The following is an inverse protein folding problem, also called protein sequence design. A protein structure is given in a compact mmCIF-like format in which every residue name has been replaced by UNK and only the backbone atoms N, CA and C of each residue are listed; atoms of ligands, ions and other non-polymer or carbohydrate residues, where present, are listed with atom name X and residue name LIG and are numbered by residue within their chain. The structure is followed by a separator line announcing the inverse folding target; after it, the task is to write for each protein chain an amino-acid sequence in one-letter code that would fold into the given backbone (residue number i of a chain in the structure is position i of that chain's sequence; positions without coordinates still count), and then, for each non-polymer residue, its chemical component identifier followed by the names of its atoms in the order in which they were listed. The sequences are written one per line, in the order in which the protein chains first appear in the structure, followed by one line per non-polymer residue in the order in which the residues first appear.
data_IF_749277254794
#
_entry.id   IF_749277254794
#
_cell.length_a   1.000
_cell.length_b   1.000
_cell.length_c   1.000
_cell.angle_alpha   90.00
_cell.angle_beta   90.00
_cell.angle_gamma   90.00
#
_symmetry.space_group_name_H-M   'P 1'
#
loop_
_entity.id
_entity.type
_entity.pdbx_description
1 polymer ?
#
# COMPACT_ATOMS: atom_id res chain seq x y z
N UNK A 1 23.06 -0.18 -2.35
CA UNK A 1 22.35 -0.56 -1.75
C UNK A 1 21.86 0.93 -1.26
N UNK A 2 22.99 2.13 -1.07
CA UNK A 2 22.54 3.51 -1.25
C UNK A 2 21.25 3.61 -2.42
N UNK A 3 21.73 3.79 -3.45
CA UNK A 3 20.36 3.57 -4.51
C UNK A 3 19.16 3.38 -4.40
N UNK A 4 18.97 2.16 -3.75
CA UNK A 4 17.72 1.31 -4.09
C UNK A 4 17.00 2.29 -2.34
N UNK A 5 17.53 2.25 -1.31
CA UNK A 5 17.15 2.82 -0.27
C UNK A 5 16.59 4.66 -0.59
N UNK A 6 17.28 5.36 -1.38
CA UNK A 6 16.70 6.79 -2.04
C UNK A 6 15.39 6.24 -2.96
N UNK A 7 15.88 5.12 -3.70
CA UNK A 7 14.51 5.19 -4.71
C UNK A 7 12.87 4.74 -4.07
N UNK A 8 13.35 3.96 -2.87
CA UNK A 8 12.37 3.18 -2.06
C UNK A 8 11.91 4.50 -1.39
N UNK A 9 12.53 6.03 -1.06
CA UNK A 9 11.84 7.21 -0.38
C UNK A 9 11.02 8.16 -1.52
N UNK A 10 12.20 7.73 -2.59
CA UNK A 10 11.43 8.69 -3.76
C UNK A 10 10.05 8.10 -4.02
N UNK A 11 9.80 6.81 -4.14
CA UNK A 11 8.58 6.10 -4.31
C UNK A 11 7.53 6.04 -3.45
N UNK A 12 7.89 6.31 -1.96
CA UNK A 12 7.05 6.58 -0.73
C UNK A 12 6.55 7.56 -0.74
N UNK A 13 7.31 8.56 -1.06
CA UNK A 13 7.15 9.98 -1.50
C UNK A 13 6.22 10.61 -2.58
N UNK A 14 6.13 9.29 -4.06
CA UNK A 14 5.23 9.89 -5.00
C UNK A 14 4.54 9.10 -4.29
N UNK A 15 4.08 7.99 -4.05
CA UNK A 15 2.50 7.36 -3.57
C UNK A 15 1.77 8.03 -2.58
N UNK A 16 2.15 8.88 -1.77
CA UNK A 16 1.50 9.95 -1.01
C UNK A 16 1.34 10.96 -1.54
N UNK A 17 2.08 11.83 -2.70
CA UNK A 17 1.14 12.63 -3.39
C UNK A 17 0.10 12.28 -3.94
N UNK A 18 0.24 10.99 -4.09
CA UNK A 18 -1.38 10.27 -5.02
C UNK A 18 -2.32 10.40 -3.79
N UNK A 19 -2.21 10.19 -2.82
CA UNK A 19 -2.85 10.39 -1.35
C UNK A 19 -2.78 10.24 -0.05
N UNK A 20 -2.79 11.56 0.67
CA UNK A 20 -2.47 11.63 2.12
C UNK A 20 -2.50 10.10 3.05
N UNK A 21 -2.86 9.37 2.74
CA UNK A 21 -3.45 8.04 3.69
C UNK A 21 -2.44 7.43 3.49
N UNK A 22 -1.33 7.23 1.82
CA UNK A 22 0.06 5.99 2.20
C UNK A 22 1.05 7.21 2.37
N UNK A 23 1.06 8.51 3.65
CA UNK A 23 1.77 8.55 4.78
C UNK A 23 2.23 7.23 5.91
N UNK A 24 1.03 6.63 5.90
CA UNK A 24 1.85 5.36 6.75
C UNK A 24 2.50 4.30 5.50
N UNK A 25 3.01 4.61 4.30
CA UNK A 25 4.08 3.63 4.02
C UNK A 25 5.07 3.91 4.17
N UNK A 26 5.57 5.45 5.12
CA UNK A 26 6.98 5.46 5.62
C UNK A 26 7.56 4.25 6.84
N UNK A 27 6.80 3.83 7.02
CA UNK A 27 6.97 2.72 8.26
C UNK A 27 7.62 1.57 7.40
N UNK A 28 7.63 1.12 5.83
CA UNK A 28 8.07 0.67 5.22
C UNK A 28 9.49 0.70 5.58
N UNK A 29 10.38 1.64 5.64
CA UNK A 29 11.26 2.05 5.77
C UNK A 29 12.21 1.54 6.96
N UNK A 30 11.43 1.34 8.21
CA UNK A 30 11.79 0.33 9.49
C UNK A 30 12.95 -0.86 9.71
N UNK A 31 12.47 -1.83 8.39
CA UNK A 31 13.24 -2.78 8.59
C UNK A 31 14.61 -2.43 7.98
N UNK A 32 14.55 -1.44 7.18
CA UNK A 32 16.12 -1.05 6.90
C UNK A 32 16.86 -0.04 7.91
N UNK A 33 15.79 0.84 8.84
CA UNK A 33 16.48 1.79 9.86
C UNK A 33 16.98 0.48 11.27
N UNK A 34 16.43 -0.62 10.91
CA UNK A 34 16.74 -1.29 12.30
C UNK A 34 18.18 -2.56 12.10
N UNK A 35 18.46 -3.01 10.95
CA UNK A 35 18.68 -3.44 10.66
C UNK A 35 20.16 -3.32 9.50
N UNK A 36 20.71 -2.15 9.27
CA UNK A 36 21.36 -1.08 8.68
C UNK A 36 21.76 -0.27 9.62
N UNK A 37 23.28 0.20 8.93
CA UNK A 37 23.66 1.79 9.61
C UNK A 37 22.97 2.92 9.32
N UNK A 38 21.83 3.10 9.97
CA UNK A 38 20.86 3.93 9.67
C UNK A 38 21.78 5.66 9.29
N UNK A 39 22.50 5.87 10.40
CA UNK A 39 23.20 6.81 10.62
C UNK A 39 23.97 7.34 9.49
N UNK A 40 24.71 6.47 8.69
CA UNK A 40 25.93 6.15 7.17
C UNK A 40 25.01 6.77 6.25
N UNK A 41 23.63 6.02 6.19
CA UNK A 41 22.89 6.14 5.27
C UNK A 41 22.09 7.78 4.93
N UNK A 42 21.89 7.87 6.18
CA UNK A 42 20.98 9.44 6.42
C UNK A 42 21.87 10.53 5.87
N UNK A 43 23.12 10.68 6.76
CA UNK A 43 24.06 11.69 6.06
C UNK A 43 24.69 11.06 5.20
N UNK A 44 24.75 10.19 4.27
CA UNK A 44 24.98 10.31 2.68
C UNK A 44 23.94 10.42 1.63
N UNK A 45 22.71 10.77 2.43
CA UNK A 45 21.18 10.48 1.52
C UNK A 45 21.05 12.62 1.95
N UNK A 46 21.63 13.41 2.99
CA UNK A 46 21.37 14.46 3.42
C UNK A 46 21.53 15.22 1.25
N UNK A 47 22.62 15.06 0.85
CA UNK A 47 22.97 16.03 0.12
C UNK A 47 22.59 15.35 -1.16
N UNK A 48 21.73 14.31 -1.40
CA UNK A 48 21.51 13.44 -2.25
C UNK A 48 20.11 14.33 -2.29
N UNK A 49 20.45 14.83 -4.26
CA UNK A 49 19.14 15.69 -5.12
C UNK A 49 17.93 15.03 -4.58
N UNK A 50 17.85 13.05 -4.72
CA UNK A 50 16.76 12.84 -5.06
C UNK A 50 15.72 12.86 -3.43
N UNK A 51 17.09 12.97 -2.39
CA UNK A 51 16.54 13.11 -0.61
C UNK A 51 15.85 14.45 -0.34
N UNK A 52 16.67 15.37 -0.99
CA UNK A 52 16.25 16.98 -0.89
C UNK A 52 14.37 17.08 -1.91
N UNK A 53 14.68 16.52 -2.81
CA UNK A 53 13.23 16.58 -3.72
C UNK A 53 12.58 16.06 -3.08
N UNK A 54 12.39 14.67 -2.24
CA UNK A 54 11.45 13.97 -1.15
C UNK A 54 11.37 15.00 -0.43
N UNK A 55 11.94 15.37 0.44
CA UNK A 55 12.05 16.20 1.43
C UNK A 55 10.73 17.99 0.80
N UNK A 56 11.13 18.12 -0.05
CA UNK A 56 10.63 19.61 -0.85
C UNK A 56 9.00 19.15 -1.27
N UNK A 57 8.87 18.06 -1.79
CA UNK A 57 7.16 17.43 -2.23
C UNK A 57 6.86 17.77 -0.84
N UNK A 58 7.23 16.63 0.35
CA UNK A 58 6.60 16.88 1.74
C UNK A 58 5.70 17.84 2.03
N UNK A 59 7.16 18.85 1.90
CA UNK A 59 6.47 20.37 2.40
C UNK A 59 5.95 20.61 1.93
N UNK A 60 5.81 20.26 0.18
CA UNK A 60 4.95 21.05 -0.39
C UNK A 60 3.39 20.34 -0.09
N UNK A 61 3.62 19.15 -0.40
CA UNK A 61 1.87 19.07 0.54
C UNK A 61 1.66 19.35 1.40
N UNK A 62 2.24 19.20 2.34
CA UNK A 62 1.68 19.76 4.03
C UNK A 62 1.21 21.13 3.83
N UNK A 63 1.75 22.06 2.70
CA UNK A 63 1.85 23.58 2.71
C UNK A 63 0.48 23.65 1.94
N UNK A 64 0.02 22.71 0.85
CA UNK A 64 -1.29 22.96 -0.04
C UNK A 64 -2.15 22.51 1.04
N UNK A 65 -2.66 21.21 1.67
CA UNK A 65 -3.34 20.82 1.75
C UNK A 65 -3.84 22.20 3.42
N UNK A 66 -2.47 22.44 3.82
CA UNK A 66 -2.89 23.15 5.24
C UNK A 66 -3.29 24.99 4.16
N UNK A 67 -3.20 24.91 3.52
CA UNK A 67 -3.45 26.34 2.76
C UNK A 67 -5.09 26.18 2.37
N UNK A 68 -5.11 24.96 1.87
CA UNK A 68 -7.16 24.88 1.34
C UNK A 68 -8.04 24.78 2.14
N UNK A 69 -7.21 23.79 3.40
CA UNK A 69 -8.01 23.42 4.47
C UNK A 69 -8.18 23.85 6.05
N UNK A 70 -6.86 24.27 6.14
CA UNK A 70 -6.11 24.62 7.83
C UNK A 70 -5.72 23.21 8.43
N UNK A 71 -5.50 22.15 7.57
CA UNK A 71 -4.98 21.06 8.79
C UNK A 71 -3.42 20.50 7.47
N UNK A 72 -2.50 19.99 8.11
CA UNK A 72 -1.41 19.70 8.00
C UNK A 72 -1.54 18.26 7.23
N UNK A 73 -2.20 17.55 7.36
CA UNK A 73 -2.86 16.03 6.84
C UNK A 73 -4.28 16.26 6.74
N UNK A 74 -5.10 16.36 5.59
CA UNK A 74 -6.68 16.31 5.55
C UNK A 74 -6.51 14.67 5.05
N UNK A 75 -7.73 14.15 5.63
CA UNK A 75 -8.55 14.59 6.64
C UNK A 75 -8.63 14.33 8.26
N UNK A 76 -7.51 14.28 8.49
CA UNK A 76 -6.70 14.20 9.94
C UNK A 76 -7.63 15.39 10.75
N UNK A 77 -8.27 15.56 11.43
CA UNK A 77 -8.97 16.37 12.55
C UNK A 77 -7.71 16.78 13.34
N UNK A 78 -7.34 16.22 13.92
CA UNK A 78 -5.76 16.14 14.69
C UNK A 78 -4.88 17.46 14.47
N UNK A 79 -4.63 17.27 13.02
CA UNK A 79 -3.34 18.21 12.24
C UNK A 79 -3.92 19.81 12.07
N UNK A 80 -5.46 20.02 12.08
CA UNK A 80 -5.97 20.92 11.83
C UNK A 80 -5.98 22.22 12.68
N UNK A 81 -5.51 23.29 12.18
CA UNK A 81 -5.27 24.90 13.13
C UNK A 81 -6.55 25.61 12.78
N UNK A 82 -8.27 24.97 13.08
CA UNK A 82 -9.01 25.42 12.88
C UNK A 82 -9.44 26.48 13.59
N UNK A 83 -9.48 26.71 14.65
CA UNK A 83 -9.80 27.82 15.95
C UNK A 83 -8.79 29.19 15.40
N UNK A 84 -8.02 29.57 14.78
CA UNK A 84 -7.28 30.34 14.69
C UNK A 84 -7.71 31.27 13.45
N UNK A 85 -7.87 30.53 12.28
CA UNK A 85 -8.07 30.66 11.12
C UNK A 85 -9.25 31.06 10.16
N UNK A 86 -9.61 31.87 10.27
CA UNK A 86 -11.11 32.45 9.44
C UNK A 86 -11.79 31.63 7.79
N UNK A 87 -10.44 31.07 7.38
CA UNK A 87 -10.73 30.73 6.18
C UNK A 87 -10.49 29.14 6.23
N UNK A 88 -10.12 28.53 7.19
CA UNK A 88 -9.67 27.23 7.53
C UNK A 88 -11.50 26.10 7.66
N UNK A 89 -11.38 24.86 7.07
CA UNK A 89 -12.57 24.17 7.74
C UNK A 89 -12.23 24.23 9.32
N UNK A 90 -13.75 23.45 9.88
CA UNK A 90 -14.70 23.14 10.83
C UNK A 90 -13.61 22.02 11.23
N UNK A 91 -13.08 22.30 12.42
CA UNK A 91 -12.81 20.26 12.87
C UNK A 91 -13.82 19.11 12.79
N UNK A 92 -14.79 19.43 12.71
CA UNK A 92 -16.34 18.81 12.96
C UNK A 92 -16.85 18.63 11.46
N UNK A 93 -16.55 19.32 10.33
CA UNK A 93 -16.84 19.12 8.74
C UNK A 93 -15.21 18.18 8.44
N UNK A 94 -14.49 18.54 8.91
CA UNK A 94 -12.91 17.27 8.66
C UNK A 94 -13.57 16.35 9.47
N UNK A 95 -14.10 15.72 10.28
CA UNK A 95 -14.51 14.46 11.09
C UNK A 95 -15.84 14.06 9.83
N UNK A 96 -16.68 14.79 9.64
CA UNK A 96 -17.70 14.11 9.12
C UNK A 96 -17.03 13.26 7.43
N UNK A 97 -16.04 14.53 6.88
CA UNK A 97 -15.33 13.94 5.64
C UNK A 97 -14.57 12.91 6.13
N UNK A 98 -14.17 12.28 7.24
CA UNK A 98 -13.20 11.65 7.40
C UNK A 98 -14.03 10.24 7.62
N UNK A 99 -15.71 10.47 8.31
CA UNK A 99 -16.32 9.25 8.66
C UNK A 99 -16.98 8.71 7.18
N UNK A 100 -17.23 9.54 6.68
CA UNK A 100 -17.82 9.42 5.45
C UNK A 100 -16.91 8.62 4.49
N UNK A 101 -15.61 9.23 4.33
CA UNK A 101 -14.59 8.08 3.43
C UNK A 101 -14.42 6.66 3.97
N UNK A 102 -14.35 6.64 5.37
CA UNK A 102 -14.89 5.81 5.83
C UNK A 102 -15.50 4.62 5.74
N UNK A 103 -16.72 5.96 5.63
CA UNK A 103 -18.45 4.86 5.68
C UNK A 103 -18.12 4.29 3.82
N UNK A 104 -17.60 5.00 3.06
CA UNK A 104 -17.75 4.66 1.49
C UNK A 104 -16.55 3.15 1.34
N UNK A 105 -15.56 3.04 2.53
CA UNK A 105 -14.59 2.29 1.92
C UNK A 105 -15.35 1.22 2.20
N UNK A 106 -15.82 1.27 3.72
CA UNK A 106 -16.75 -0.27 4.50
C UNK A 106 -18.20 -0.57 3.69
N UNK A 107 -18.58 0.17 1.85
CA UNK A 107 -19.61 -0.62 1.13
C UNK A 107 -21.09 -0.03 2.34
N UNK A 108 -20.32 1.10 3.07
CA UNK A 108 -21.91 1.74 3.71
C UNK A 108 -22.44 3.06 2.73
N UNK A 109 -21.91 3.21 2.01
CA UNK A 109 -22.66 4.28 1.27
C UNK A 109 -22.09 4.08 -0.55
N UNK A 110 -22.62 4.58 -1.26
CA UNK A 110 -22.85 4.24 -2.90
C UNK A 110 -23.67 4.60 -3.40
N UNK A 111 -24.14 5.02 -5.29
CA UNK A 111 -25.08 5.57 -5.65
C UNK A 111 -26.28 5.05 -5.42
N UNK A 112 -26.77 3.76 -5.20
CA UNK A 112 -28.19 3.41 -4.48
C UNK A 112 -28.05 2.77 -2.88
N UNK A 113 -27.04 2.84 -2.23
CA UNK A 113 -27.16 2.60 -0.77
C UNK A 113 -26.71 3.97 -0.19
N UNK A 114 -27.16 3.81 1.13
CA UNK A 114 -26.78 4.65 2.25
C UNK A 114 -27.09 3.87 3.42
N UNK A 115 -26.42 3.54 4.29
CA UNK A 115 -26.58 2.95 5.81
C UNK A 115 -27.57 4.50 6.71
N UNK A 116 -28.23 4.08 7.01
CA UNK A 116 -29.49 5.01 8.30
C UNK A 116 -28.12 5.72 8.94
N UNK A 117 -27.08 5.16 9.94
CA UNK A 117 -26.45 5.94 11.35
C UNK A 117 -24.86 5.13 11.01
N UNK A 118 -24.49 6.41 10.04
CA UNK A 118 -23.00 6.45 9.73
C UNK A 118 -22.35 6.13 11.24
N UNK A 119 -22.74 6.67 11.96
CA UNK A 119 -21.37 7.17 13.12
C UNK A 119 -21.06 5.25 13.89
N UNK A 120 -22.53 4.52 14.38
CA UNK A 120 -22.70 3.70 14.64
C UNK A 120 -22.27 2.72 13.73
N UNK A 121 -21.88 2.61 12.31
CA UNK A 121 -21.88 1.98 11.39
C UNK A 121 -20.04 1.56 11.19
N UNK A 122 -19.78 2.61 10.97
CA UNK A 122 -18.39 3.10 11.18
C UNK A 122 -17.09 2.12 12.39
N UNK A 123 -17.91 2.07 13.69
CA UNK A 123 -17.14 1.72 14.97
C UNK A 123 -16.87 0.03 14.99
N UNK A 124 -16.15 -0.17 15.66
CA UNK A 124 -15.77 -2.01 15.44
C UNK A 124 -16.25 -2.37 14.42
N UNK A 125 -16.94 -3.52 14.51
CA UNK A 125 -17.14 -4.29 12.86
C UNK A 125 -18.49 -4.53 12.67
N UNK A 126 -18.78 -3.63 12.85
CA UNK A 126 -20.35 -3.16 12.15
C UNK A 126 -20.53 -3.38 11.07
N UNK A 127 -19.95 -2.90 10.42
CA UNK A 127 -19.86 -2.35 8.66
C UNK A 127 -19.59 -3.93 7.82
N UNK A 128 -18.86 -4.96 8.70
CA UNK A 128 -18.43 -6.48 8.07
C UNK A 128 -19.59 -7.27 7.56
N UNK A 129 -20.93 -7.28 7.38
CA UNK A 129 -21.56 -7.83 6.62
C UNK A 129 -22.06 -6.85 5.95
N UNK A 130 -22.27 -5.75 5.59
CA UNK A 130 -22.40 -5.39 4.52
C UNK A 130 -21.53 -5.07 3.77
N UNK A 131 -20.38 -5.00 3.94
CA UNK A 131 -18.90 -5.02 3.52
C UNK A 131 -18.59 -6.29 2.63
N UNK A 132 -18.99 -7.30 3.06
CA UNK A 132 -19.05 -8.81 2.85
C UNK A 132 -20.15 -8.93 1.50
N UNK A 133 -20.92 -8.46 1.63
CA UNK A 133 -22.06 -9.10 0.90
C UNK A 133 -21.93 -7.91 -0.40
N UNK A 134 -21.61 -6.93 -0.13
CA UNK A 134 -21.78 -5.87 -1.57
C UNK A 134 -20.06 -5.21 -2.14
N UNK A 135 -19.28 -5.71 -1.19
CA UNK A 135 -17.74 -5.45 -1.86
C UNK A 135 -17.07 -6.72 -1.91
N UNK A 136 -16.78 -7.45 -0.80
CA UNK A 136 -16.19 -8.78 -1.04
C UNK A 136 -16.58 -9.49 -2.24
N UNK A 137 -17.75 -10.30 -1.85
CA UNK A 137 -18.76 -11.15 -3.47
C UNK A 137 -18.27 -10.78 -4.19
N UNK A 138 -18.23 -9.69 -5.05
CA UNK A 138 -18.15 -8.80 -6.18
C UNK A 138 -17.06 -8.47 -6.83
N UNK A 139 -16.09 -7.33 -5.78
CA UNK A 139 -14.85 -7.31 -6.40
C UNK A 139 -13.53 -7.90 -5.47
N UNK A 140 -13.54 -7.96 -3.90
CA UNK A 140 -12.20 -8.48 -2.97
C UNK A 140 -12.37 -9.89 -3.76
N UNK A 141 -13.14 -10.44 -3.53
CA UNK A 141 -13.14 -12.38 -4.23
C UNK A 141 -12.07 -12.31 -5.52
N UNK A 142 -12.57 -11.72 -6.42
CA UNK A 142 -12.01 -11.78 -7.69
C UNK A 142 -10.51 -11.20 -7.46
N UNK A 143 -10.52 -10.09 -7.13
CA UNK A 143 -8.92 -9.75 -6.99
C UNK A 143 -8.21 -10.97 -5.87
N UNK A 144 -8.26 -11.65 -5.04
CA UNK A 144 -7.79 -12.58 -3.80
C UNK A 144 -7.72 -13.37 -5.20
N UNK A 145 -8.58 -14.29 -6.34
CA UNK A 145 -8.42 -15.39 -6.82
C UNK A 145 -7.46 -15.14 -7.98
N UNK A 146 -7.08 -13.81 -8.28
CA UNK A 146 -6.44 -13.17 -9.33
C UNK A 146 -4.59 -13.44 -8.94
N UNK A 147 -4.81 -12.97 -7.71
CA UNK A 147 -3.51 -13.10 -6.91
C UNK A 147 -2.78 -14.31 -6.55
N UNK A 148 -4.06 -15.40 -6.40
CA UNK A 148 -3.85 -16.69 -6.08
C UNK A 148 -3.58 -17.43 -7.44
N UNK A 149 -4.03 -16.69 -8.52
CA UNK A 149 -3.44 -17.36 -9.72
C UNK A 149 -2.26 -16.93 -10.05
N UNK A 150 -1.91 -15.76 -10.22
CA UNK A 150 -0.21 -15.36 -10.11
C UNK A 150 0.72 -15.53 -9.29
N UNK A 151 0.57 -16.06 -8.00
CA UNK A 151 1.40 -16.55 -7.47
C UNK A 151 1.73 -17.90 -7.93
N UNK A 152 0.50 -19.03 -8.23
CA UNK A 152 0.97 -20.31 -8.72
C UNK A 152 1.84 -20.17 -9.89
N UNK A 153 1.26 -19.26 -10.93
CA UNK A 153 2.32 -18.93 -12.09
C UNK A 153 3.48 -18.65 -11.68
N UNK A 154 4.02 -18.05 -11.28
CA UNK A 154 4.39 -17.41 -10.38
C UNK A 154 6.17 -18.70 -10.12
N UNK A 155 4.82 -19.19 -9.17
CA UNK A 155 5.52 -21.05 -8.74
C UNK A 155 6.00 -21.39 -9.70
N UNK A 156 5.72 -21.85 -10.52
CA UNK A 156 5.68 -22.55 -11.99
C UNK A 156 7.01 -22.07 -12.93
N UNK A 157 7.04 -20.89 -13.03
CA UNK A 157 8.24 -20.13 -13.84
C UNK A 157 9.23 -20.15 -13.13
N UNK A 158 9.59 -19.77 -11.84
CA UNK A 158 10.89 -19.82 -11.42
C UNK A 158 11.26 -21.03 -10.75
N UNK A 159 10.74 -22.42 -11.00
CA UNK A 159 11.33 -23.41 -10.70
C UNK A 159 12.48 -23.67 -11.38
N UNK A 160 13.54 -24.39 -9.86
CA UNK A 160 15.07 -24.33 -9.72
C UNK A 160 15.37 -24.98 -7.81
N UNK A 161 16.55 -25.25 -8.38
CA UNK A 161 17.26 -26.08 -7.37
C UNK A 161 17.31 -25.03 -6.05
N UNK A 162 17.30 -25.76 -4.80
CA UNK A 162 17.61 -24.60 -3.53
C UNK A 162 19.24 -24.86 -3.62
N UNK A 163 19.69 -23.85 -3.50
CA UNK A 163 21.41 -24.20 -3.51
C UNK A 163 21.57 -23.06 -2.77
N UNK A 164 20.98 -22.02 -1.62
CA UNK A 164 22.03 -21.02 -0.48
C UNK A 164 21.39 -20.83 0.58
N UNK A 165 21.93 -21.00 1.36
CA UNK A 165 21.38 -20.60 2.99
C UNK A 165 20.75 -19.39 2.90
N UNK A 166 19.73 -18.45 3.45
CA UNK A 166 19.43 -17.12 3.17
C UNK A 166 20.49 -16.61 4.43
N UNK A 167 21.10 -15.14 4.00
CA UNK A 167 21.68 -14.69 5.16
C UNK A 167 21.19 -14.04 6.00
N UNK A 168 21.46 -14.37 7.35
CA UNK A 168 20.59 -13.72 8.71
C UNK A 168 19.81 -12.63 8.65
N UNK A 169 20.99 -11.70 8.32
CA UNK A 169 20.62 -10.21 8.23
C UNK A 169 19.22 -9.92 7.13
N UNK A 170 19.39 -10.94 5.77
CA UNK A 170 18.55 -10.61 4.75
C UNK A 170 17.03 -10.95 5.43
N UNK A 171 17.06 -11.76 6.64
CA UNK A 171 16.21 -13.17 6.51
C UNK A 171 15.34 -11.76 7.50
N UNK A 172 16.02 -11.72 8.93
CA UNK A 172 15.42 -11.08 9.57
C UNK A 172 14.60 -9.46 9.37
N UNK A 173 15.63 -8.75 7.76
CA UNK A 173 14.80 -7.42 7.62
C UNK A 173 13.42 -8.10 6.72
N UNK A 174 13.54 -9.23 6.07
CA UNK A 174 12.52 -9.50 5.48
C UNK A 174 11.53 -10.01 6.55
N UNK A 175 11.56 -10.74 7.55
CA UNK A 175 10.57 -10.61 8.83
C UNK A 175 10.38 -9.91 9.51
N UNK A 176 11.07 -8.67 9.09
CA UNK A 176 10.31 -7.21 9.84
C UNK A 176 9.50 -6.32 8.64
N UNK A 177 9.91 -6.61 7.48
CA UNK A 177 9.25 -6.08 6.85
C UNK A 177 7.36 -6.47 6.42
N UNK A 178 8.11 -7.96 6.86
CA UNK A 178 6.53 -8.74 6.55
C UNK A 178 5.88 -8.19 8.24
N UNK A 179 6.61 -8.28 9.11
CA UNK A 179 5.47 -7.76 10.32
C UNK A 179 5.00 -6.66 10.11
N UNK A 180 5.77 -5.28 9.59
CA UNK A 180 5.31 -4.02 9.11
C UNK A 180 4.38 -4.20 8.41
N UNK A 181 4.01 -5.13 6.99
CA UNK A 181 3.25 -4.86 5.97
C UNK A 181 1.62 -5.45 6.93
N UNK A 182 1.63 -6.92 7.56
CA UNK A 182 0.62 -7.03 8.35
C UNK A 182 0.41 -5.60 9.13
N UNK A 183 0.83 -5.32 9.63
CA UNK A 183 0.27 -4.37 10.87
C UNK A 183 -0.44 -3.12 9.70
N UNK A 184 0.16 -2.63 8.68
CA UNK A 184 -0.24 -1.95 7.58
C UNK A 184 -1.52 -2.60 7.12
N UNK A 185 -1.63 -3.85 6.59
CA UNK A 185 -2.88 -4.75 5.87
C UNK A 185 -4.07 -4.30 6.96
N UNK A 186 -4.09 -4.40 8.62
CA UNK A 186 -4.73 -4.39 9.65
C UNK A 186 -5.27 -3.09 9.50
N UNK A 187 -4.39 -2.04 9.75
CA UNK A 187 -4.85 -0.80 9.78
C UNK A 187 -5.60 -0.35 8.34
N UNK A 188 -5.59 -0.83 7.25
CA UNK A 188 -6.02 -0.59 5.93
C UNK A 188 -7.60 -1.46 6.02
N UNK A 189 -7.19 -2.53 6.43
CA UNK A 189 -8.78 -3.30 6.67
C UNK A 189 -9.48 -2.60 7.60
N UNK A 190 -9.04 -2.41 8.82
CA UNK A 190 -10.13 -1.88 9.67
C UNK A 190 -10.50 -0.61 9.33
N UNK A 191 -9.72 0.63 8.63
CA UNK A 191 -10.42 1.37 8.63
C UNK A 191 -10.72 1.72 6.94
N UNK A 192 -10.47 1.64 6.23
CA UNK A 192 -10.29 1.92 4.55
C UNK A 192 -9.86 0.44 4.04
N UNK A 193 -11.25 -0.79 3.99
CA UNK A 193 -11.17 -1.97 3.43
C UNK A 193 -11.34 -1.95 1.90
N UNK A 194 -11.37 -0.94 1.20
CA UNK A 194 -11.41 -0.82 -0.08
C UNK A 194 -10.18 -1.12 -1.09
N UNK A 195 -9.61 -1.95 -2.06
CA UNK A 195 -8.63 -2.20 -2.87
C UNK A 195 -7.68 -1.06 -3.46
N UNK A 196 -8.40 0.08 -3.48
CA UNK A 196 -8.33 1.23 -3.77
C UNK A 196 -7.69 1.98 -2.75
N UNK A 197 -7.43 2.19 -1.91
CA UNK A 197 -7.06 2.47 -0.77
C UNK A 197 -5.31 1.19 0.06
N UNK A 198 -5.65 0.57 -0.18
CA UNK A 198 -4.84 -0.77 0.38
C UNK A 198 -4.57 -2.20 -0.16
N UNK A 199 -5.13 -2.65 -1.58
CA UNK A 199 -4.65 -3.79 -2.22
C UNK A 199 -3.30 -4.12 -2.89
N UNK A 200 -2.65 -2.78 -2.57
CA UNK A 200 -1.18 -3.26 -2.58
C UNK A 200 -0.73 -3.96 -1.03
N UNK A 201 -0.85 -4.05 -0.49
CA UNK A 201 -0.71 -4.49 1.27
C UNK A 201 -1.17 -6.06 0.89
N UNK A 202 -2.34 -6.57 0.18
CA UNK A 202 -2.48 -7.79 -0.27
C UNK A 202 -1.75 -8.34 -1.28
N UNK A 203 -0.94 -7.86 -1.95
CA UNK A 203 -0.32 -7.97 -2.90
C UNK A 203 1.14 -8.15 -2.57
N UNK A 204 1.54 -7.14 -1.64
CA UNK A 204 2.50 -7.50 -0.65
C UNK A 204 3.19 -8.67 0.13
N UNK A 205 1.34 -9.17 0.69
CA UNK A 205 1.88 -10.34 1.68
C UNK A 205 1.88 -11.31 0.56
N UNK A 206 0.95 -11.39 -0.47
CA UNK A 206 0.62 -13.08 -1.23
C UNK A 206 1.42 -12.91 -2.46
N UNK A 207 2.03 -12.41 -3.24
CA UNK A 207 3.20 -12.20 -4.13
C UNK A 207 4.51 -11.59 -3.55
N UNK A 208 4.68 -10.55 -3.03
CA UNK A 208 6.23 -9.89 -2.86
C UNK A 208 6.99 -11.27 -1.57
N UNK A 209 6.27 -10.91 -0.63
CA UNK A 209 6.98 -11.36 0.33
C UNK A 209 7.08 -12.46 0.14
N UNK A 210 6.25 -13.90 -0.42
CA UNK A 210 6.56 -14.95 -0.28
C UNK A 210 7.64 -15.24 -1.86
N UNK A 211 7.63 -14.68 -2.87
CA UNK A 211 8.53 -14.80 -3.78
C UNK A 211 9.85 -14.36 -3.62
N UNK A 212 10.16 -13.14 -2.57
CA UNK A 212 11.00 -12.74 -2.27
C UNK A 212 11.85 -13.95 -1.24
N UNK A 213 11.32 -14.44 -0.47
CA UNK A 213 11.72 -15.63 0.41
C UNK A 213 11.98 -16.42 -0.50
N UNK A 214 11.41 -17.50 -1.75
CA UNK A 214 11.77 -18.32 -2.62
C UNK A 214 12.75 -17.78 -3.48
N UNK A 215 12.92 -16.39 -3.63
CA UNK A 215 14.25 -16.10 -4.68
C UNK A 215 15.03 -15.93 -3.77
N UNK A 216 15.39 -15.54 -2.39
CA UNK A 216 16.62 -15.86 -1.75
C UNK A 216 17.40 -16.96 -1.35
N UNK A 217 16.89 -18.05 -1.53
CA UNK A 217 16.93 -19.41 -1.52
C UNK A 217 17.48 -19.57 -3.11
N UNK A 218 17.39 -19.30 -3.97
CA UNK A 218 17.47 -20.15 -5.57
C UNK A 218 18.27 -19.10 -6.08
N UNK A 219 19.33 -20.15 -6.88
CA UNK A 219 20.55 -19.98 -7.93
C UNK A 219 19.77 -19.08 -9.26
N UNK A 220 19.20 -17.62 -9.34
CA UNK A 220 18.41 -17.55 -10.30
C UNK A 220 19.79 -17.84 -11.60
N UNK A 221 19.45 -18.91 -12.03
CA UNK A 221 20.16 -18.75 -13.43
C UNK A 221 19.26 -17.25 -14.44
N UNK A 222 19.89 -16.31 -15.14
CA UNK A 222 19.16 -15.74 -16.12
C UNK A 222 18.50 -16.64 -16.73
N UNK A 223 17.52 -16.36 -16.69
CA UNK A 223 15.88 -16.84 -17.99
C UNK A 223 16.67 -17.10 -19.14
N UNK A 224 16.36 -17.67 -19.63
CA UNK A 224 16.60 -17.90 -21.30
C UNK A 224 15.38 -16.74 -21.92
N UNK A 225 16.07 -15.38 -22.59
CA UNK A 225 14.90 -14.60 -23.11
C UNK A 225 13.70 -15.18 -23.91
N UNK A 226 14.03 -16.41 -24.37
CA UNK A 226 12.71 -17.35 -24.89
C UNK A 226 11.67 -17.31 -23.55
N UNK A 227 11.96 -17.53 -22.20
CA UNK A 227 11.54 -17.93 -21.32
C UNK A 227 10.48 -16.40 -20.68
N UNK A 228 11.19 -15.77 -20.95
CA UNK A 228 10.48 -14.50 -19.94
C UNK A 228 9.92 -13.74 -21.09
N UNK A 229 9.91 -14.07 -22.82
CA UNK A 229 8.66 -13.33 -23.72
C UNK A 229 7.44 -14.23 -23.17
N UNK A 230 7.57 -15.71 -23.36
CA UNK A 230 6.61 -16.64 -23.36
C UNK A 230 5.99 -16.39 -21.83
N UNK A 231 6.58 -16.27 -20.62
CA UNK A 231 5.73 -15.83 -18.96
C UNK A 231 5.31 -14.14 -19.24
N UNK A 232 5.91 -13.12 -19.94
CA UNK A 232 4.96 -12.22 -20.42
C UNK A 232 3.87 -12.55 -21.13
N UNK A 233 4.24 -12.92 -22.39
CA UNK A 233 2.82 -13.71 -23.53
C UNK A 233 1.53 -13.86 -22.05
N UNK A 234 2.07 -15.13 -21.29
CA UNK A 234 1.04 -15.83 -20.62
C UNK A 234 0.39 -14.71 -19.84
N UNK A 235 1.10 -13.61 -19.07
CA UNK A 235 0.63 -12.89 -18.28
C UNK A 235 -0.33 -11.43 -18.98
N UNK A 236 -0.18 -11.42 -20.15
CA UNK A 236 -0.90 -10.54 -20.71
C UNK A 236 -2.40 -11.00 -21.36
N UNK A 237 -2.56 -12.34 -21.79
CA UNK A 237 -3.81 -13.09 -22.61
C UNK A 237 -4.39 -13.36 -20.90
N UNK A 238 -3.91 -13.97 -20.18
CA UNK A 238 -4.54 -14.04 -18.38
C UNK A 238 -5.31 -12.93 -18.14
N UNK A 239 -4.69 -11.37 -18.04
CA UNK A 239 -4.83 -10.55 -17.85
C UNK A 239 -6.29 -10.16 -18.63
N UNK A 240 -6.27 -9.93 -20.59
CA UNK A 240 -6.98 -9.54 -21.17
C UNK A 240 -8.42 -10.70 -21.09
N UNK A 241 -8.03 -12.00 -20.53
CA UNK A 241 -9.10 -12.95 -20.19
C UNK A 241 -10.05 -12.57 -19.38
N UNK A 242 -9.10 -12.10 -18.17
CA UNK A 242 -9.98 -12.06 -16.91
C UNK A 242 -10.84 -10.04 -17.14
N UNK A 243 -10.29 -9.18 -18.37
CA UNK A 243 -10.94 -8.10 -18.05
C UNK A 243 -12.25 -8.28 -19.14
N UNK A 244 -12.02 -9.00 -20.17
CA UNK A 244 -13.14 -9.27 -20.99
C UNK A 244 -14.00 -10.42 -20.38
N UNK A 245 -13.81 -11.26 -19.43
CA UNK A 245 -15.17 -12.13 -18.97
C UNK A 245 -15.88 -11.38 -17.51
N UNK A 246 -15.37 -10.10 -17.72
CA UNK A 246 -16.43 -8.80 -17.14
C UNK A 246 -16.83 -8.31 -17.35
N UNK A 247 -17.17 -8.05 -18.76
CA UNK A 247 -17.63 -7.18 -20.14
C UNK A 247 -19.14 -7.78 -20.51
N UNK A 248 -19.45 -9.10 -20.36
CA UNK A 248 -20.05 -9.79 -20.54
C UNK A 248 -21.24 -9.72 -19.22
#
# INVERSE_FOLDING_TARGET
FKSNFLLIILLITYTITLKSFFVLSFLLLTPFLLFYDYKKMLILSIFNRAFIFSIITVIFLIAINFAYTGCAIYPIKETCLSADLSWALEKEHVQRMSDWYQQWSKAGAGINFRVQDPEKYIQNFNWFSTWYERYFLYKFKEFIIGLGFLLILIFILFKGPNSKKIDKRKEKTLLSLTLVVLILTFEWFYNHPALRYGGYHLFCILIFIPFSFYLSQKKIYFLDKKKTTYCLILISISVLVIVNINIV
#
